data_IF_768123208075
#
_entry.id   IF_768123208075
#
_cell.length_a   1.000
_cell.length_b   1.000
_cell.length_c   1.000
_cell.angle_alpha   90.00
_cell.angle_beta   90.00
_cell.angle_gamma   90.00
#
_symmetry.space_group_name_H-M   'P 1'
#
loop_
_entity.id
_entity.type
_entity.pdbx_description
1 polymer ?
#
# COMPACT_ATOMS: atom_id res chain seq x y z
N UNK A 1 -6.03 -18.21 -1.78
CA UNK A 1 -5.98 -18.40 -0.74
C UNK A 1 -5.64 -19.47 0.23
N UNK A 2 -4.30 -20.31 0.46
CA UNK A 2 -4.27 -21.53 1.50
C UNK A 2 -4.34 -21.53 2.49
N UNK A 3 -5.78 -21.09 3.35
CA UNK A 3 -5.99 -20.72 4.47
C UNK A 3 -6.44 -22.29 4.99
N UNK A 4 -5.94 -22.64 6.13
CA UNK A 4 -5.93 -23.95 6.94
C UNK A 4 -7.60 -23.65 6.88
N UNK A 5 -8.36 -25.28 7.13
CA UNK A 5 -9.83 -25.67 7.01
C UNK A 5 -10.40 -25.20 8.33
N UNK A 6 -9.21 -24.75 9.16
CA UNK A 6 -9.96 -24.11 10.55
C UNK A 6 -10.19 -22.27 10.43
N UNK A 7 -10.04 -22.07 9.42
CA UNK A 7 -9.96 -20.75 9.18
C UNK A 7 -11.58 -20.22 8.41
N UNK A 8 -12.83 -19.97 8.69
CA UNK A 8 -13.47 -19.34 7.99
C UNK A 8 -13.63 -17.90 7.25
N UNK A 9 -13.79 -18.06 6.04
CA UNK A 9 -14.40 -16.81 5.49
C UNK A 9 -15.45 -16.56 5.53
N UNK A 10 -16.23 -15.04 6.73
CA UNK A 10 -17.51 -14.73 6.18
C UNK A 10 -17.59 -14.37 5.26
N UNK A 11 -18.69 -13.81 4.88
CA UNK A 11 -19.61 -13.23 3.72
C UNK A 11 -20.18 -11.72 4.19
N UNK A 12 -20.12 -11.73 5.34
CA UNK A 12 -20.89 -10.25 5.78
C UNK A 12 -20.20 -9.55 7.40
N UNK A 13 -20.16 -8.80 7.38
CA UNK A 13 -19.76 -7.55 8.76
C UNK A 13 -20.81 -8.43 10.03
N UNK A 14 -21.94 -8.81 9.80
CA UNK A 14 -23.37 -9.43 10.61
C UNK A 14 -22.93 -11.05 11.18
N UNK A 15 -22.35 -11.31 10.28
CA UNK A 15 -21.86 -12.42 10.62
C UNK A 15 -20.63 -12.85 11.60
N UNK A 16 -19.68 -11.55 11.56
CA UNK A 16 -18.95 -11.64 12.26
C UNK A 16 -19.08 -11.42 13.66
N UNK A 17 -20.46 -10.34 13.84
CA UNK A 17 -20.70 -9.63 14.90
C UNK A 17 -21.67 -10.01 15.96
N UNK A 18 -22.65 -11.50 15.04
CA UNK A 18 -23.01 -12.02 15.69
C UNK A 18 -22.63 -13.42 16.50
N UNK A 19 -21.56 -13.78 15.73
CA UNK A 19 -20.88 -15.16 16.15
C UNK A 19 -19.48 -14.92 16.96
N UNK A 20 -18.53 -13.66 17.14
CA UNK A 20 -17.41 -13.80 17.36
C UNK A 20 -17.53 -13.47 18.99
N UNK A 21 -16.54 -13.89 19.72
CA UNK A 21 -16.52 -13.13 21.03
C UNK A 21 -15.37 -12.47 21.21
N UNK A 22 -14.29 -12.67 19.99
CA UNK A 22 -13.02 -11.36 20.10
C UNK A 22 -12.92 -11.03 18.91
N UNK A 23 -12.94 -9.82 18.32
CA UNK A 23 -13.14 -9.12 17.10
C UNK A 23 -12.27 -8.30 17.52
N UNK A 24 -11.24 -8.34 16.08
CA UNK A 24 -10.06 -7.32 16.01
C UNK A 24 -9.89 -6.70 14.74
N UNK A 25 -9.74 -5.03 14.65
CA UNK A 25 -10.19 -4.18 13.10
C UNK A 25 -9.03 -3.96 13.08
N UNK A 26 -8.73 -4.14 11.46
CA UNK A 26 -7.57 -4.64 10.48
C UNK A 26 -8.01 -3.60 9.05
N UNK A 27 -9.25 -2.57 9.43
CA UNK A 27 -8.97 -2.11 8.04
C UNK A 27 -8.20 -0.53 7.96
N UNK A 28 -8.31 0.06 6.75
CA UNK A 28 -7.76 1.30 7.05
C UNK A 28 -9.43 2.24 7.01
N UNK A 29 -8.86 3.73 7.89
CA UNK A 29 -9.57 4.82 7.69
C UNK A 29 -10.19 5.34 6.55
N UNK A 30 -11.01 4.98 6.02
CA UNK A 30 -11.47 5.83 4.95
C UNK A 30 -13.34 6.49 5.32
N UNK A 31 -14.01 7.32 4.42
CA UNK A 31 -15.09 8.01 4.35
C UNK A 31 -16.10 6.69 4.64
N UNK A 32 -15.60 5.79 4.30
CA UNK A 32 -16.69 4.36 4.17
C UNK A 32 -16.50 3.62 5.53
N UNK A 33 -15.05 3.38 6.19
CA UNK A 33 -14.90 2.92 7.45
C UNK A 33 -14.68 3.74 9.00
N UNK A 34 -15.15 5.32 8.41
CA UNK A 34 -15.21 5.75 9.67
C UNK A 34 -16.63 5.99 10.46
N UNK A 35 -16.05 5.40 11.91
CA UNK A 35 -17.30 4.83 12.62
C UNK A 35 -17.94 3.64 12.43
N UNK A 36 -17.31 2.77 11.54
CA UNK A 36 -18.49 1.71 11.09
C UNK A 36 -18.36 0.60 11.94
N UNK A 37 -17.90 0.91 13.28
CA UNK A 37 -18.62 0.51 14.74
C UNK A 37 -18.98 1.50 15.31
N UNK A 38 -20.55 0.99 15.15
CA UNK A 38 -21.33 2.39 15.74
C UNK A 38 -22.40 1.33 16.72
N UNK A 39 -23.06 2.24 16.97
CA UNK A 39 -24.21 1.62 17.93
C UNK A 39 -25.15 0.47 16.98
N UNK A 40 -25.62 0.39 15.54
CA UNK A 40 -25.56 -0.71 15.08
C UNK A 40 -25.30 -1.92 15.41
N UNK A 41 -23.98 -1.67 14.90
CA UNK A 41 -23.03 -2.70 15.19
C UNK A 41 -22.79 -3.30 16.22
N UNK A 42 -22.99 -2.60 17.39
CA UNK A 42 -22.84 -2.70 18.60
C UNK A 42 -24.39 -4.17 19.01
N UNK A 43 -25.31 -2.99 18.64
CA UNK A 43 -26.16 -4.48 18.56
C UNK A 43 -26.18 -5.42 18.59
N UNK A 44 -25.85 -6.15 16.96
CA UNK A 44 -25.42 -7.20 16.21
C UNK A 44 -24.47 -7.93 16.66
N UNK A 45 -23.79 -7.12 18.12
CA UNK A 45 -22.75 -8.23 18.55
C UNK A 45 -22.96 -8.91 19.54
N UNK A 46 -22.01 -10.47 20.04
CA UNK A 46 -22.21 -10.75 20.99
C UNK A 46 -22.42 -10.43 22.52
N UNK A 47 -23.46 -10.32 23.38
CA UNK A 47 -22.99 -9.71 24.82
C UNK A 47 -21.55 -10.32 25.64
N UNK A 48 -21.02 -9.24 25.99
CA UNK A 48 -19.88 -9.12 26.71
C UNK A 48 -18.73 -9.83 25.39
N UNK A 49 -18.50 -9.37 24.28
CA UNK A 49 -17.66 -9.13 23.28
C UNK A 49 -16.47 -8.65 23.75
N UNK A 50 -15.57 -8.66 23.35
CA UNK A 50 -13.90 -8.07 23.53
C UNK A 50 -13.83 -7.66 22.13
N UNK A 51 -13.62 -6.41 22.22
CA UNK A 51 -13.17 -5.44 21.07
C UNK A 51 -11.68 -5.16 21.14
N UNK A 52 -11.00 -5.34 19.93
CA UNK A 52 -9.50 -4.98 19.74
C UNK A 52 -9.46 -4.04 18.10
N UNK A 53 -9.10 -2.72 19.24
CA UNK A 53 -8.71 -1.82 17.50
C UNK A 53 -7.17 -1.21 17.44
N UNK A 54 -6.36 -1.75 16.98
CA UNK A 54 -4.93 -1.61 16.68
C UNK A 54 -4.83 -0.82 15.21
N UNK A 55 -5.41 -0.69 14.66
CA UNK A 55 -5.87 0.05 12.99
C UNK A 55 -6.20 1.72 12.93
N UNK A 56 -6.98 2.22 13.71
CA UNK A 56 -6.93 3.35 13.48
C UNK A 56 -8.13 4.11 14.45
N UNK A 57 -8.15 5.09 14.83
CA UNK A 57 -8.64 5.69 16.50
C UNK A 57 -10.49 5.74 15.79
N UNK A 58 -10.52 6.42 15.02
CA UNK A 58 -12.12 6.83 14.25
C UNK A 58 -12.65 5.57 13.52
N UNK A 59 -12.60 4.69 13.56
CA UNK A 59 -13.22 3.13 12.95
C UNK A 59 -14.01 2.98 13.94
N UNK A 60 -13.96 3.22 15.38
CA UNK A 60 -15.31 3.23 16.30
C UNK A 60 -15.57 4.27 16.53
N UNK A 61 -17.58 4.33 16.93
CA UNK A 61 -17.80 5.24 17.72
C UNK A 61 -17.50 5.80 18.73
N UNK A 62 -17.18 6.39 19.85
CA UNK A 62 -16.51 6.25 21.06
C UNK A 62 -17.66 6.31 22.06
N UNK A 63 -18.77 7.05 21.68
CA UNK A 63 -20.04 7.55 22.38
C UNK A 63 -20.80 6.11 22.51
N UNK A 64 -20.55 5.78 21.04
CA UNK A 64 -21.35 3.99 21.44
C UNK A 64 -20.83 3.34 21.90
N UNK A 65 -19.54 3.16 21.60
CA UNK A 65 -18.51 2.37 22.55
C UNK A 65 -19.14 2.46 24.12
N UNK A 66 -19.10 3.62 24.84
CA UNK A 66 -19.20 3.56 25.65
C UNK A 66 -20.76 3.27 26.67
N UNK A 67 -21.61 3.55 25.83
CA UNK A 67 -22.53 2.84 25.94
C UNK A 67 -23.03 1.79 26.07
N UNK A 68 -21.65 1.30 25.25
CA UNK A 68 -21.99 -0.68 25.06
C UNK A 68 -20.94 -1.40 26.29
N UNK A 69 -20.34 -0.90 26.63
CA UNK A 69 -19.53 -0.64 27.90
C UNK A 69 -20.59 -0.87 29.08
N UNK A 70 -21.17 0.38 29.53
CA UNK A 70 -21.57 0.60 30.59
C UNK A 70 -23.02 0.13 30.77
N UNK A 71 -23.64 -0.78 29.26
CA UNK A 71 -24.62 -2.01 29.59
C UNK A 71 -23.96 -3.17 29.35
N UNK A 72 -22.71 -3.64 29.89
CA UNK A 72 -22.01 -5.07 29.47
C UNK A 72 -22.23 -5.62 28.19
N UNK A 73 -22.51 -4.94 26.92
CA UNK A 73 -22.45 -5.83 25.90
C UNK A 73 -20.90 -5.73 25.31
N UNK A 74 -20.31 -4.63 25.45
CA UNK A 74 -18.66 -4.68 25.44
C UNK A 74 -18.08 -5.30 27.02
N UNK A 75 -17.64 -6.35 26.80
CA UNK A 75 -16.69 -6.65 28.18
C UNK A 75 -15.30 -6.07 28.18
N UNK A 76 -15.00 -5.94 27.45
CA UNK A 76 -13.34 -5.04 27.31
C UNK A 76 -12.99 -4.23 25.82
N UNK A 77 -12.74 -3.21 25.42
CA UNK A 77 -12.20 -2.78 24.37
C UNK A 77 -11.01 -2.29 24.48
N UNK A 78 -10.09 -2.84 23.97
CA UNK A 78 -8.17 -2.48 23.95
C UNK A 78 -7.83 -1.94 22.68
N UNK A 79 -7.43 -1.06 23.09
CA UNK A 79 -6.73 0.43 21.84
C UNK A 79 -5.08 0.63 22.27
N UNK A 80 -4.78 1.41 21.22
CA UNK A 80 -3.21 1.49 21.05
C UNK A 80 -3.28 3.02 20.61
N UNK A 81 -4.96 3.65 20.76
CA UNK A 81 -5.26 5.48 20.06
C UNK A 81 -5.32 6.08 21.85
N UNK A 82 -4.97 6.68 22.59
CA UNK A 82 -5.22 7.03 23.49
C UNK A 82 -5.88 8.22 23.30
N UNK A 83 -7.17 8.60 23.59
CA UNK A 83 -7.99 10.33 23.83
C UNK A 83 -8.34 10.37 25.27
N UNK A 84 -8.82 11.73 25.16
CA UNK A 84 -9.79 11.96 26.55
C UNK A 84 -10.88 11.04 26.72
N UNK A 85 -11.37 10.40 26.23
CA UNK A 85 -12.75 9.69 26.44
C UNK A 85 -12.89 8.19 26.94
N UNK A 86 -11.59 7.80 26.30
CA UNK A 86 -11.40 6.24 26.63
C UNK A 86 -10.46 5.96 27.69
N UNK A 87 -9.68 7.06 27.38
CA UNK A 87 -8.80 6.74 28.49
C UNK A 87 -8.86 6.78 29.78
N UNK A 88 -8.46 6.02 30.76
CA UNK A 88 -8.89 5.90 32.30
C UNK A 88 -10.52 5.40 32.73
N UNK A 89 -11.44 4.41 31.71
CA UNK A 89 -12.18 4.11 31.73
C UNK A 89 -12.12 2.61 32.26
N UNK A 90 -13.41 2.25 33.02
CA UNK A 90 -13.63 0.73 33.56
C UNK A 90 -13.65 0.03 32.16
N UNK A 91 -13.20 -0.82 32.11
CA UNK A 91 -13.37 -2.14 30.41
C UNK A 91 -12.55 -1.77 29.42
N UNK A 92 -11.70 -0.44 29.38
CA UNK A 92 -10.81 -0.02 28.41
C UNK A 92 -9.31 0.03 29.06
N UNK A 93 -8.73 -0.73 28.00
CA UNK A 93 -7.46 -1.32 28.26
C UNK A 93 -6.59 -0.29 27.43
N UNK A 94 -5.49 0.56 27.27
CA UNK A 94 -4.65 1.41 26.17
C UNK A 94 -3.70 0.99 26.60
N UNK A 95 -2.90 0.89 25.38
CA UNK A 95 -1.59 0.15 24.95
C UNK A 95 -0.62 1.38 24.50
N UNK A 96 1.08 1.90 24.53
CA UNK A 96 1.35 2.51 23.68
C UNK A 96 1.32 2.45 22.41
N UNK A 97 1.01 3.90 21.59
CA UNK A 97 0.91 3.45 20.01
C UNK A 97 2.37 3.23 19.70
N UNK A 98 2.82 1.83 19.87
CA UNK A 98 4.31 1.32 19.44
C UNK A 98 4.18 1.00 17.71
N UNK A 99 3.33 0.73 17.07
CA UNK A 99 2.79 -0.17 15.68
C UNK A 99 4.31 -0.94 15.52
N UNK A 100 4.89 -0.97 14.64
CA UNK A 100 5.65 -1.91 14.27
C UNK A 100 7.20 -0.80 14.98
N UNK A 101 7.40 -0.21 15.83
CA UNK A 101 8.66 0.67 16.76
C UNK A 101 9.17 -0.19 17.48
N UNK A 102 9.60 -1.11 17.14
CA UNK A 102 10.73 -2.48 17.37
C UNK A 102 12.24 -2.21 16.91
N UNK A 103 13.07 -2.12 17.74
CA UNK A 103 14.31 -1.95 17.27
C UNK A 103 14.79 -3.54 16.05
N UNK A 104 14.38 -4.19 15.92
CA UNK A 104 14.38 -5.06 15.03
C UNK A 104 13.88 -4.84 13.74
N UNK A 105 12.46 -3.99 13.74
CA UNK A 105 11.86 -3.67 12.29
C UNK A 105 12.21 -2.61 12.11
N UNK A 106 12.54 -1.64 12.92
CA UNK A 106 13.54 -0.32 12.57
C UNK A 106 14.36 -0.54 11.58
N UNK A 107 15.49 -1.62 12.52
CA UNK A 107 16.65 -2.15 11.35
C UNK A 107 16.08 -2.67 9.77
N UNK A 108 15.03 -3.39 9.98
CA UNK A 108 14.87 -4.36 8.89
C UNK A 108 14.11 -3.22 7.88
N UNK A 109 13.45 -2.21 8.12
CA UNK A 109 12.75 -1.39 7.46
C UNK A 109 13.89 -0.39 6.90
N UNK A 110 14.91 0.28 7.75
CA UNK A 110 16.34 0.90 6.97
C UNK A 110 16.57 -0.13 5.89
N UNK A 111 16.93 -1.00 6.18
CA UNK A 111 17.60 -2.11 5.23
C UNK A 111 16.95 -2.40 4.37
N UNK A 112 15.63 -2.69 4.25
CA UNK A 112 14.87 -2.74 3.47
C UNK A 112 15.04 -1.56 2.13
N UNK A 113 14.29 -0.15 3.01
CA UNK A 113 14.54 0.60 2.15
C UNK A 113 15.76 1.07 1.48
N UNK A 114 16.50 1.05 2.22
CA UNK A 114 18.22 1.45 1.10
C UNK A 114 18.14 0.51 0.13
N UNK A 115 17.67 -0.96 0.08
CA UNK A 115 18.34 -2.10 -1.01
C UNK A 115 17.17 -1.60 -1.57
N UNK A 116 16.21 -1.14 -1.75
CA UNK A 116 14.84 -0.77 -2.58
C UNK A 116 15.51 0.33 -3.42
N UNK A 117 16.26 1.21 -2.51
CA UNK A 117 16.50 2.93 -3.09
C UNK A 117 17.57 3.06 -3.85
N UNK A 118 18.51 2.00 -3.58
CA UNK A 118 19.92 1.26 -3.95
C UNK A 118 19.57 0.41 -5.82
N UNK A 119 18.35 -0.56 -5.78
CA UNK A 119 17.96 -1.52 -6.66
C UNK A 119 17.22 -0.01 -7.93
N UNK A 120 16.39 0.61 -7.22
CA UNK A 120 15.57 1.94 -7.88
C UNK A 120 16.92 2.66 -8.68
N UNK A 121 18.40 3.01 -8.26
CA UNK A 121 19.21 3.99 -8.72
C UNK A 121 20.16 3.37 -9.32
N UNK A 122 20.49 2.06 -9.31
CA UNK A 122 21.32 1.27 -9.91
C UNK A 122 20.57 0.77 -11.28
N UNK A 123 19.56 0.34 -10.97
CA UNK A 123 19.12 -0.48 -12.34
C UNK A 123 17.41 0.11 -12.58
N UNK A 124 16.93 1.19 -11.78
CA UNK A 124 15.80 1.56 -12.42
C UNK A 124 14.72 0.75 -11.99
N UNK A 125 14.38 -0.33 -11.13
CA UNK A 125 14.04 -0.96 -10.23
C UNK A 125 12.52 -0.57 -9.68
N UNK A 126 11.29 -0.77 -9.66
CA UNK A 126 10.18 -0.07 -8.92
C UNK A 126 9.55 -1.33 -7.69
N UNK A 127 9.82 -1.91 -6.77
CA UNK A 127 9.49 -2.23 -5.84
C UNK A 127 8.81 -1.39 -4.34
N UNK A 128 7.45 -1.92 -4.19
CA UNK A 128 6.52 -1.14 -2.89
C UNK A 128 6.58 -0.31 -3.36
N UNK A 129 6.48 0.60 -4.32
CA UNK A 129 5.94 1.77 -4.68
C UNK A 129 4.50 2.26 -4.10
N UNK A 130 4.38 3.76 -3.32
CA UNK A 130 3.16 3.87 -2.96
C UNK A 130 2.25 4.15 -4.41
N UNK A 131 2.90 5.10 -5.14
CA UNK A 131 2.25 5.77 -6.78
C UNK A 131 2.53 4.67 -7.64
N UNK A 132 3.94 4.23 -8.07
CA UNK A 132 3.57 3.13 -8.89
C UNK A 132 3.83 1.83 -8.76
N UNK A 133 3.25 1.21 -9.54
CA UNK A 133 3.58 -0.30 -9.62
C UNK A 133 4.88 -1.47 -9.56
N UNK A 134 5.07 -2.15 -9.34
CA UNK A 134 6.26 -2.74 -9.17
C UNK A 134 6.58 -3.19 -10.47
N UNK A 135 7.82 -2.73 -10.97
CA UNK A 135 8.22 -2.74 -12.28
C UNK A 135 9.86 -3.40 -12.24
N UNK A 136 10.18 -4.65 -12.21
CA UNK A 136 11.50 -5.22 -12.26
C UNK A 136 12.07 -5.80 -13.20
N UNK A 137 13.00 -5.79 -14.02
CA UNK A 137 13.78 -6.10 -14.98
C UNK A 137 15.50 -7.10 -15.09
N UNK A 138 15.45 -7.29 -13.22
CA UNK A 138 16.67 -7.05 -11.97
C UNK A 138 17.94 -6.67 -13.15
N UNK A 139 19.09 -6.92 -12.41
CA UNK A 139 20.32 -5.86 -12.50
C UNK A 139 20.68 -5.79 -13.78
N UNK A 140 20.81 -4.49 -14.17
CA UNK A 140 21.21 -3.85 -15.41
C UNK A 140 22.29 -4.06 -16.54
N UNK A 141 22.31 -5.49 -16.73
CA UNK A 141 23.45 -5.67 -17.26
C UNK A 141 23.62 -5.32 -19.10
N UNK A 142 22.86 -4.55 -19.42
CA UNK A 142 22.53 -4.25 -20.20
C UNK A 142 23.29 -3.00 -20.52
N UNK A 143 24.14 -2.78 -22.04
CA UNK A 143 24.75 -1.62 -22.42
C UNK A 143 24.32 -0.35 -22.30
N UNK A 144 23.04 -0.28 -22.73
CA UNK A 144 21.88 1.04 -21.94
C UNK A 144 20.65 0.52 -21.44
N UNK A 145 20.55 1.61 -20.37
CA UNK A 145 19.52 0.96 -19.97
C UNK A 145 18.44 2.33 -19.49
N UNK A 146 17.29 2.85 -20.12
CA UNK A 146 16.21 4.02 -19.50
C UNK A 146 15.22 3.54 -19.46
N UNK A 147 14.61 4.85 -17.87
CA UNK A 147 13.49 4.21 -17.37
C UNK A 147 12.65 5.65 -17.60
N UNK A 148 11.34 5.60 -17.71
CA UNK A 148 10.09 6.27 -18.50
C UNK A 148 9.15 6.06 -17.12
N UNK A 149 8.67 7.45 -16.65
CA UNK A 149 7.51 7.77 -15.93
C UNK A 149 6.48 8.17 -16.66
N UNK A 150 5.38 7.96 -16.94
CA UNK A 150 4.90 8.60 -18.06
C UNK A 150 2.99 8.11 -17.86
N UNK A 151 1.94 8.90 -18.05
CA UNK A 151 0.59 8.95 -17.94
C UNK A 151 -0.16 7.61 -18.59
N UNK A 152 -0.64 7.07 -18.11
CA UNK A 152 -1.40 5.85 -18.63
C UNK A 152 -2.14 5.75 -19.48
N UNK A 153 -1.96 6.29 -20.47
CA UNK A 153 -2.64 6.70 -21.96
C UNK A 153 -2.23 5.88 -23.12
N UNK A 154 -3.55 5.88 -24.14
CA UNK A 154 -3.21 5.06 -25.53
C UNK A 154 -1.76 5.73 -25.91
N UNK A 155 -1.10 4.75 -26.86
CA UNK A 155 -0.01 5.09 -27.91
C UNK A 155 1.49 5.69 -27.30
N UNK A 156 1.71 5.44 -25.97
CA UNK A 156 2.73 5.85 -25.26
C UNK A 156 3.81 4.54 -25.85
N UNK A 157 3.41 3.48 -25.60
CA UNK A 157 4.52 2.08 -26.00
C UNK A 157 5.33 2.36 -27.19
N UNK A 158 4.02 2.87 -28.80
CA UNK A 158 4.21 3.26 -29.57
C UNK A 158 5.15 4.64 -30.36
N UNK A 159 4.91 5.81 -29.29
CA UNK A 159 6.09 7.04 -29.58
C UNK A 159 7.20 6.06 -29.04
N UNK A 160 7.72 5.67 -27.94
CA UNK A 160 8.68 5.23 -27.44
C UNK A 160 9.89 4.43 -28.41
N UNK A 161 8.70 3.61 -28.49
CA UNK A 161 9.71 2.54 -29.81
C UNK A 161 10.04 3.52 -30.72
N UNK A 162 9.13 3.97 -31.79
CA UNK A 162 9.28 5.00 -33.12
C UNK A 162 10.21 6.01 -33.00
N UNK A 163 10.23 6.22 -31.74
CA UNK A 163 11.32 7.41 -31.15
C UNK A 163 12.98 6.55 -31.57
N UNK A 164 12.89 5.13 -30.42
CA UNK A 164 14.03 4.75 -30.46
C UNK A 164 14.67 4.02 -31.97
N UNK A 165 13.46 3.67 -32.52
CA UNK A 165 13.83 3.02 -33.72
C UNK A 165 14.62 4.06 -34.87
N UNK A 166 14.08 5.45 -34.99
CA UNK A 166 14.10 6.49 -35.71
C UNK A 166 15.92 6.60 -35.56
N UNK A 167 16.12 6.47 -34.17
CA UNK A 167 17.82 6.93 -33.61
C UNK A 167 18.77 5.57 -33.90
N UNK A 168 17.70 4.50 -34.90
CA UNK A 168 18.73 2.95 -34.85
C UNK A 168 19.06 2.55 -33.82
N UNK A 169 18.23 2.68 -32.64
CA UNK A 169 18.67 1.64 -31.35
C UNK A 169 17.60 1.05 -31.20
N UNK A 170 18.24 -0.55 -30.97
CA UNK A 170 17.57 -1.74 -30.85
C UNK A 170 17.25 -2.06 -29.73
N UNK A 171 15.92 -2.74 -29.29
CA UNK A 171 15.32 -2.41 -28.00
C UNK A 171 16.03 -4.20 -27.28
N UNK A 172 16.49 -4.09 -26.54
CA UNK A 172 16.98 -5.60 -26.17
C UNK A 172 15.41 -5.99 -24.99
N UNK A 173 14.97 -5.19 -24.38
CA UNK A 173 14.19 -5.65 -23.93
C UNK A 173 13.35 -4.97 -22.93
N UNK A 174 12.11 -4.84 -22.57
CA UNK A 174 11.18 -3.81 -22.22
C UNK A 174 9.93 -4.23 -21.04
N UNK A 175 10.05 -3.57 -20.12
CA UNK A 175 8.76 -3.74 -19.70
C UNK A 175 8.03 -2.56 -19.31
N UNK A 176 6.70 -2.74 -19.69
CA UNK A 176 5.77 -1.81 -19.13
C UNK A 176 4.78 -2.01 -18.01
N UNK A 177 4.90 -1.36 -17.02
CA UNK A 177 3.29 -1.58 -15.83
C UNK A 177 2.86 -0.29 -15.43
N UNK A 178 1.44 -0.71 -15.21
CA UNK A 178 0.70 0.72 -14.99
C UNK A 178 -0.24 0.27 -14.00
N UNK A 179 -0.62 1.52 -12.95
CA UNK A 179 -1.28 1.80 -11.90
C UNK A 179 -1.97 2.83 -11.88
N UNK A 180 -3.31 2.31 -12.30
CA UNK A 180 -4.19 3.84 -12.41
C UNK A 180 -3.87 4.97 -13.70
N UNK A 181 -3.82 6.07 -13.28
CA UNK A 181 -3.30 6.90 -13.90
C UNK A 181 -1.86 6.81 -14.75
N UNK A 182 -0.93 6.32 -13.98
CA UNK A 182 0.34 6.11 -14.46
C UNK A 182 0.93 4.83 -14.81
N UNK A 183 2.08 5.24 -15.43
CA UNK A 183 2.64 4.08 -16.12
C UNK A 183 4.58 4.30 -16.01
N UNK A 184 5.00 2.81 -15.92
CA UNK A 184 6.55 3.25 -15.78
C UNK A 184 7.10 2.26 -16.64
N UNK A 185 7.98 2.49 -17.71
CA UNK A 185 8.68 1.72 -18.25
C UNK A 185 10.15 1.85 -17.85
N UNK A 186 10.56 0.39 -18.24
CA UNK A 186 12.18 0.40 -18.21
C UNK A 186 12.48 -0.38 -19.60
N UNK A 187 13.06 0.04 -20.20
CA UNK A 187 13.74 -0.53 -21.82
C UNK A 187 15.33 -0.33 -21.67
N UNK A 188 15.94 -1.94 -21.90
CA UNK A 188 17.06 -1.86 -22.29
C UNK A 188 17.72 -2.14 -23.82
N UNK A 189 18.48 -1.51 -24.15
CA UNK A 189 18.81 -0.99 -25.60
C UNK A 189 20.33 -1.97 -25.14
N UNK A 190 20.37 -2.10 -26.47
CA UNK A 190 22.27 -2.74 -27.70
C UNK A 190 23.49 -2.03 -27.05
N UNK A 191 22.58 -0.15 -27.65
CA UNK A 191 23.79 0.74 -27.21
C UNK A 191 23.36 1.79 -26.54
N UNK A 192 23.91 2.78 -25.76
CA UNK A 192 23.39 4.35 -25.39
C UNK A 192 22.50 4.99 -26.16
N UNK A 193 21.71 5.35 -25.28
CA UNK A 193 20.60 6.06 -26.14
C UNK A 193 21.34 7.56 -26.20
N UNK A 194 21.37 8.21 -27.57
CA UNK A 194 21.63 9.57 -27.83
C UNK A 194 21.23 10.26 -27.23
N UNK A 195 21.60 11.73 -26.95
CA UNK A 195 20.87 12.93 -26.19
C UNK A 195 19.72 13.55 -27.06
N UNK A 196 20.05 13.43 -28.34
CA UNK A 196 18.43 13.55 -29.07
C UNK A 196 17.50 12.79 -28.66
N UNK A 197 17.77 11.35 -28.67
CA UNK A 197 16.45 10.09 -28.46
C UNK A 197 15.85 10.42 -26.87
N UNK A 198 16.66 10.87 -26.18
CA UNK A 198 16.73 11.28 -24.59
C UNK A 198 15.77 12.53 -24.66
N UNK A 199 15.80 13.51 -25.38
CA UNK A 199 15.11 15.09 -25.21
C UNK A 199 13.59 14.46 -26.05
N UNK A 200 14.05 14.25 -27.44
CA UNK A 200 12.84 13.40 -28.01
C UNK A 200 11.38 12.75 -27.23
N UNK A 201 12.29 11.91 -26.11
CA UNK A 201 11.43 11.11 -24.86
C UNK A 201 10.88 12.03 -24.09
N UNK A 202 11.60 13.25 -23.83
CA UNK A 202 11.32 13.86 -22.82
C UNK A 202 10.06 14.71 -23.38
N UNK A 203 10.30 14.79 -24.43
CA UNK A 203 9.07 15.90 -25.33
C UNK A 203 7.56 15.05 -25.13
N UNK A 204 7.49 14.04 -25.45
CA UNK A 204 6.31 13.73 -25.57
C UNK A 204 5.03 13.65 -24.57
N UNK A 205 4.10 14.34 -24.67
CA UNK A 205 2.97 14.69 -24.08
C UNK A 205 2.34 13.87 -23.03
N UNK A 206 2.68 13.54 -22.10
CA UNK A 206 2.26 12.59 -20.67
C UNK A 206 3.57 11.64 -20.43
N UNK A 207 4.79 12.14 -20.61
CA UNK A 207 5.61 11.90 -19.79
C UNK A 207 6.41 12.64 -18.82
N UNK A 208 6.65 12.24 -18.14
CA UNK A 208 7.02 13.08 -16.48
C UNK A 208 8.27 13.19 -16.59
N UNK A 209 8.83 11.66 -16.65
CA UNK A 209 10.37 11.81 -16.37
C UNK A 209 11.03 10.92 -17.48
N UNK A 210 12.33 11.03 -17.59
CA UNK A 210 13.35 10.37 -18.58
C UNK A 210 14.26 10.11 -17.66
N UNK A 211 15.03 8.78 -17.04
CA UNK A 211 16.17 8.70 -16.86
C UNK A 211 16.95 7.62 -17.38
N UNK A 212 18.45 8.13 -17.45
CA UNK A 212 19.65 6.84 -17.71
C UNK A 212 19.92 6.09 -16.88
N UNK A 213 19.83 4.74 -16.67
CA UNK A 213 20.51 4.41 -15.84
C UNK A 213 21.99 3.72 -15.93
N UNK A 214 21.98 3.54 -17.62
CA UNK A 214 23.55 3.05 -17.87
C UNK A 214 23.68 3.51 -19.17
#
# INVERSE_FOLDING_TARGET
>A
WNLSRTIKHSKSLDEIYSQCDYITIHVPLTDNTRKMIDKEAFTKMKDGVVLLNFARDLLVDEEALIEALDSGKVKKYVTDFANPLVAGRPGILVTPHLGASTAESEENCAVMAVKEVRDFLENGNIKNSVNFPNCDMGTCIAVGRITICHKNIPNMISQFTKILGSEGLNIADMTNKSRGSYAYTIIDLESAASKEALDELKAIEGVSKVRVIK
#
